data_IF_747377342351
#
_entry.id   IF_747377342351
#
_cell.length_a   1.000
_cell.length_b   1.000
_cell.length_c   1.000
_cell.angle_alpha   90.00
_cell.angle_beta   90.00
_cell.angle_gamma   90.00
#
_symmetry.space_group_name_H-M   'P 1'
#
loop_
_entity.id
_entity.type
_entity.pdbx_description
1 polymer ?
#
# COMPACT_ATOMS: atom_id res chain seq x y z
N UNK A 1 25.69 -7.03 0.03
CA UNK A 1 25.00 -6.26 -0.42
C UNK A 1 23.94 -5.69 0.56
N UNK A 2 23.91 -4.16 0.84
CA UNK A 2 22.63 -4.07 1.81
C UNK A 2 21.49 -3.66 1.44
N UNK A 3 20.50 -4.55 1.41
CA UNK A 3 19.02 -4.04 1.01
C UNK A 3 18.68 -2.60 1.45
N UNK A 4 18.05 -1.87 0.31
CA UNK A 4 17.84 -0.37 1.06
C UNK A 4 16.34 -0.51 0.91
N UNK A 5 15.45 -0.51 2.09
CA UNK A 5 14.10 -0.45 2.20
C UNK A 5 13.35 0.10 0.74
N UNK A 6 12.38 0.23 0.22
CA UNK A 6 11.73 0.65 -0.71
C UNK A 6 10.34 1.03 -0.49
N UNK A 7 9.95 2.20 -0.27
CA UNK A 7 8.22 2.68 0.02
C UNK A 7 7.90 2.92 -0.78
N UNK A 8 6.61 2.77 -1.33
CA UNK A 8 5.80 3.22 -2.65
C UNK A 8 5.01 4.02 -1.90
N UNK A 9 5.11 5.39 -2.68
CA UNK A 9 4.38 6.83 -2.36
C UNK A 9 4.37 7.52 -3.61
N UNK A 10 3.24 7.36 -3.75
CA UNK A 10 2.52 8.06 -5.08
C UNK A 10 0.34 7.80 -4.92
N UNK A 11 0.21 8.42 -4.31
CA UNK A 11 -1.36 8.66 -4.17
C UNK A 11 -2.33 7.45 -4.32
N UNK A 12 -1.52 6.54 -3.22
CA UNK A 12 -2.29 4.87 -2.48
C UNK A 12 -4.11 5.65 -1.92
N UNK A 13 -4.83 5.29 -3.09
CA UNK A 13 -6.35 5.86 -2.57
C UNK A 13 -7.66 4.79 -2.78
N UNK A 14 -7.44 3.81 -3.30
CA UNK A 14 -8.03 2.60 -3.29
C UNK A 14 -7.27 1.54 -2.66
N UNK A 15 -8.34 0.46 -2.61
CA UNK A 15 -7.80 -1.00 -2.39
C UNK A 15 -7.07 -1.63 -3.45
N UNK A 16 -7.94 -0.90 -4.51
CA UNK A 16 -7.12 -1.75 -5.87
C UNK A 16 -5.35 -0.97 -6.41
N UNK A 17 -5.29 -0.10 -5.91
CA UNK A 17 -3.66 0.35 -5.62
C UNK A 17 -3.46 -0.16 -4.72
N UNK A 18 -3.28 -1.01 -3.64
CA UNK A 18 -2.83 -1.51 -2.53
C UNK A 18 -2.61 -2.84 -3.18
N UNK A 19 -3.37 -3.57 -3.93
CA UNK A 19 -3.42 -4.62 -4.67
C UNK A 19 -2.70 -5.02 -5.81
N UNK A 20 -2.61 -3.80 -6.86
CA UNK A 20 -1.21 -3.98 -7.41
C UNK A 20 -0.01 -3.19 -7.14
N UNK A 21 0.34 -2.83 -6.26
CA UNK A 21 1.41 -2.92 -5.26
C UNK A 21 1.66 -4.28 -4.77
N UNK A 22 0.74 -5.27 -4.24
CA UNK A 22 1.06 -6.46 -3.85
C UNK A 22 1.31 -6.89 -5.20
N UNK A 23 0.54 -6.93 -6.16
CA UNK A 23 0.99 -7.91 -7.38
C UNK A 23 1.80 -7.29 -8.54
N UNK A 24 2.64 -6.43 -8.04
CA UNK A 24 3.61 -5.54 -8.88
C UNK A 24 5.30 -6.41 -8.96
N UNK A 25 5.17 -6.88 -8.06
CA UNK A 25 6.78 -8.06 -7.64
C UNK A 25 7.48 -7.32 -7.38
N UNK A 26 7.33 -5.76 -7.42
CA UNK A 26 8.42 -5.33 -6.38
C UNK A 26 8.70 -5.41 -5.14
N UNK A 27 10.14 -5.51 -4.71
CA UNK A 27 10.55 -5.40 -3.42
C UNK A 27 10.21 -4.39 -2.81
N UNK A 28 8.89 -4.10 -2.42
CA UNK A 28 8.65 -3.30 -1.45
C UNK A 28 8.15 -3.38 -0.04
N UNK A 29 8.61 -2.68 1.06
CA UNK A 29 8.41 -2.79 2.18
C UNK A 29 7.73 -2.02 3.10
N UNK A 30 6.24 -1.30 1.86
CA UNK A 30 5.37 -0.54 2.31
C UNK A 30 4.95 0.74 1.38
N UNK A 31 4.01 1.31 2.06
CA UNK A 31 3.30 1.95 0.92
C UNK A 31 2.60 3.41 1.76
N UNK A 32 2.65 4.05 1.66
CA UNK A 32 2.11 5.37 2.11
C UNK A 32 0.71 6.08 1.70
N UNK A 33 -0.33 6.08 2.72
CA UNK A 33 -1.79 6.67 2.17
C UNK A 33 -2.04 7.63 3.13
N UNK A 34 -2.30 8.89 2.40
CA UNK A 34 -2.55 10.22 3.00
C UNK A 34 -4.26 10.86 2.75
N UNK A 35 -4.13 11.77 2.17
CA UNK A 35 -5.11 12.05 1.98
C UNK A 35 -6.63 11.47 2.37
N UNK A 36 -6.52 9.77 1.25
CA UNK A 36 -7.72 8.86 0.95
C UNK A 36 -8.01 7.92 2.32
N UNK A 37 -7.12 8.39 3.27
CA UNK A 37 -7.27 8.18 4.82
C UNK A 37 -8.53 8.98 5.23
N UNK A 38 -8.09 9.91 5.11
CA UNK A 38 -8.46 11.24 5.54
C UNK A 38 -10.02 11.63 5.03
N UNK A 39 -10.33 11.21 4.05
CA UNK A 39 -11.55 11.36 3.09
C UNK A 39 -12.36 10.18 3.49
N UNK A 40 -11.91 9.27 3.96
CA UNK A 40 -12.38 8.22 3.63
C UNK A 40 -12.46 7.10 2.62
N UNK A 41 -11.74 7.58 1.43
CA UNK A 41 -11.93 6.96 0.02
C UNK A 41 -11.08 5.15 0.52
N UNK A 42 -10.48 5.40 1.51
CA UNK A 42 -9.60 3.80 1.77
C UNK A 42 -9.70 3.66 3.58
N UNK A 43 -10.36 2.64 3.55
CA UNK A 43 -10.68 1.81 4.37
C UNK A 43 -9.56 1.13 5.35
N UNK A 44 -8.79 1.56 6.07
CA UNK A 44 -7.74 1.18 7.01
C UNK A 44 -7.72 -0.21 7.29
N UNK A 45 -8.44 -0.83 7.90
CA UNK A 45 -8.85 -1.78 7.98
C UNK A 45 -9.02 -3.45 6.96
N UNK A 46 -9.58 -2.66 5.87
CA UNK A 46 -9.75 -2.88 4.81
C UNK A 46 -8.44 -3.48 4.01
N UNK A 47 -7.54 -2.29 4.27
CA UNK A 47 -6.40 -2.26 3.62
C UNK A 47 -5.29 -3.39 4.58
N UNK A 48 -5.63 -3.12 5.50
CA UNK A 48 -4.39 -4.48 6.87
C UNK A 48 -4.58 -5.40 6.19
N UNK A 49 -6.19 -6.01 5.83
CA UNK A 49 -6.35 -7.26 5.83
C UNK A 49 -5.88 -7.83 4.04
N UNK A 50 -6.02 -6.85 3.12
CA UNK A 50 -5.74 -7.19 2.13
C UNK A 50 -4.21 -7.57 2.14
N UNK A 51 -3.31 -6.79 2.57
CA UNK A 51 -1.84 -6.97 2.36
C UNK A 51 -1.58 -8.28 3.63
N UNK A 52 -2.26 -7.91 4.93
CA UNK A 52 -1.99 -9.30 5.94
C UNK A 52 -2.16 -10.55 5.22
N UNK A 53 -3.52 -10.82 4.36
CA UNK A 53 -3.67 -12.15 4.21
C UNK A 53 -2.84 -12.59 2.64
N UNK A 54 -1.26 -12.99 3.09
CA UNK A 54 -0.73 -14.02 2.53
C UNK A 54 0.61 -14.40 2.94
#
# INVERSE_FOLDING_TARGET
AVAIPVIASGGVSSLADLQALKDSGAPLDGAISGRALYEGKLDLAEAVALLEGS
#
